data_IF_770921324026
#
_entry.id   IF_770921324026
#
_cell.length_a   1.000
_cell.length_b   1.000
_cell.length_c   1.000
_cell.angle_alpha   90.00
_cell.angle_beta   90.00
_cell.angle_gamma   90.00
#
_symmetry.space_group_name_H-M   'P 1'
#
loop_
_entity.id
_entity.type
_entity.pdbx_description
1 polymer ?
#
# COMPACT_ATOMS: atom_id res chain seq x y z
N UNK A 1 -51.82 -19.99 17.38
CA UNK A 1 -50.33 -19.73 17.12
C UNK A 1 -50.09 -18.98 16.03
N UNK A 2 -49.55 -18.23 15.77
CA UNK A 2 -49.07 -17.37 14.31
C UNK A 2 -47.87 -17.32 14.05
N UNK A 3 -46.84 -18.06 13.38
CA UNK A 3 -45.62 -17.93 13.02
C UNK A 3 -45.27 -16.56 11.82
N UNK A 4 -44.85 -15.86 12.68
CA UNK A 4 -44.68 -14.23 11.74
C UNK A 4 -43.16 -14.80 11.17
N UNK A 5 -43.12 -14.68 9.95
CA UNK A 5 -41.81 -14.28 9.49
C UNK A 5 -41.17 -13.27 9.46
N UNK A 6 -39.91 -13.61 9.22
CA UNK A 6 -39.21 -12.28 9.23
C UNK A 6 -39.03 -12.19 7.73
N UNK A 7 -38.37 -10.80 6.98
CA UNK A 7 -38.05 -10.55 5.88
C UNK A 7 -36.81 -10.84 5.51
N UNK A 8 -36.61 -11.16 4.65
CA UNK A 8 -34.80 -11.81 4.57
C UNK A 8 -33.75 -10.22 4.31
N UNK A 9 -33.00 -10.66 4.54
CA UNK A 9 -32.43 -9.14 4.44
C UNK A 9 -31.02 -8.67 3.15
N UNK A 10 -31.62 -8.47 2.28
CA UNK A 10 -30.31 -8.80 0.90
C UNK A 10 -29.65 -7.74 1.17
N UNK A 11 -28.43 -7.84 1.31
CA UNK A 11 -26.90 -7.29 1.02
C UNK A 11 -26.97 -7.11 -0.30
N UNK A 12 -26.87 -6.10 -0.99
CA UNK A 12 -26.73 -6.15 -2.52
C UNK A 12 -25.53 -5.16 -1.86
N UNK A 13 -24.15 -6.00 -2.35
CA UNK A 13 -23.01 -5.60 -2.20
C UNK A 13 -22.46 -4.88 -3.62
N UNK A 14 -23.38 -4.08 -4.85
CA UNK A 14 -22.78 -3.79 -5.97
C UNK A 14 -21.87 -2.20 -5.74
N UNK A 15 -20.39 -3.43 -5.37
CA UNK A 15 -19.62 -2.66 -5.47
C UNK A 15 -19.32 -1.42 -6.85
N UNK A 16 -18.96 -0.29 -6.77
CA UNK A 16 -19.10 0.49 -8.26
C UNK A 16 -18.08 -0.45 -9.13
N UNK A 17 -17.56 -1.57 -9.18
CA UNK A 17 -16.51 -2.20 -10.18
C UNK A 17 -17.29 -3.34 -11.07
N UNK A 18 -18.68 -3.65 -10.36
CA UNK A 18 -19.09 -4.78 -11.13
C UNK A 18 -19.74 -4.19 -12.63
N UNK A 19 -19.38 -3.12 -12.87
CA UNK A 19 -19.31 -3.12 -14.11
C UNK A 19 -18.72 -3.11 -15.25
N UNK A 20 -17.68 -3.99 -15.79
CA UNK A 20 -16.79 -3.94 -16.89
C UNK A 20 -16.98 -4.77 -17.34
N UNK A 21 -17.52 -5.87 -18.18
CA UNK A 21 -17.82 -7.06 -19.20
C UNK A 21 -16.44 -7.79 -19.89
N UNK A 22 -16.06 -8.58 -18.65
CA UNK A 22 -15.08 -9.51 -19.15
C UNK A 22 -13.75 -8.64 -19.94
N UNK A 23 -13.15 -8.26 -19.49
CA UNK A 23 -11.86 -6.99 -19.63
C UNK A 23 -11.08 -7.83 -20.32
N UNK A 24 -10.74 -8.29 -21.58
CA UNK A 24 -9.48 -9.18 -21.92
C UNK A 24 -8.43 -9.17 -21.45
N UNK A 25 -7.93 -10.18 -20.98
CA UNK A 25 -6.17 -9.17 -20.55
C UNK A 25 -5.42 -9.72 -21.31
N UNK A 26 -4.90 -8.49 -21.50
CA UNK A 26 -3.81 -7.72 -22.86
C UNK A 26 -2.44 -8.11 -22.13
N UNK A 27 -2.07 -8.90 -21.37
CA UNK A 27 -0.51 -9.59 -20.96
C UNK A 27 0.36 -8.88 -22.04
N UNK A 28 0.83 -7.84 -21.78
CA UNK A 28 1.62 -7.08 -22.72
C UNK A 28 3.05 -6.87 -21.40
N UNK A 29 3.62 -8.31 -21.88
CA UNK A 29 5.62 -8.71 -21.36
C UNK A 29 5.98 -8.11 -22.46
N UNK A 30 7.29 -7.75 -22.07
CA UNK A 30 8.37 -8.16 -23.03
C UNK A 30 8.73 -6.78 -23.94
N UNK A 31 10.29 -6.62 -24.55
CA UNK A 31 11.58 -6.84 -24.45
C UNK A 31 12.60 -5.84 -24.75
N UNK A 32 13.76 -6.37 -24.03
CA UNK A 32 15.06 -6.02 -24.38
C UNK A 32 15.61 -4.48 -24.76
N UNK A 33 17.16 -4.11 -24.39
CA UNK A 33 17.94 -4.60 -23.70
C UNK A 33 19.05 -3.59 -22.87
N UNK A 34 20.14 -4.06 -22.69
CA UNK A 34 21.35 -4.35 -22.98
C UNK A 34 22.58 -4.53 -21.89
N UNK A 35 23.59 -3.96 -21.56
CA UNK A 35 24.74 -3.75 -21.00
C UNK A 35 24.42 -2.87 -19.63
N UNK A 36 25.11 -2.94 -18.65
CA UNK A 36 26.04 -3.76 -17.88
C UNK A 36 26.21 -4.51 -16.77
N UNK A 37 27.26 -5.74 -16.67
CA UNK A 37 26.86 -6.31 -15.61
C UNK A 37 27.73 -6.55 -14.24
N UNK A 38 26.92 -5.33 -13.82
CA UNK A 38 27.45 -5.99 -12.18
C UNK A 38 26.85 -6.70 -11.42
N UNK A 39 27.41 -7.66 -10.51
CA UNK A 39 26.81 -8.63 -9.72
C UNK A 39 26.61 -8.35 -8.46
N UNK A 40 25.60 -6.71 -8.34
CA UNK A 40 25.24 -6.78 -7.32
C UNK A 40 24.24 -7.87 -6.61
N UNK A 41 24.37 -8.70 -6.33
CA UNK A 41 23.28 -9.66 -5.11
C UNK A 41 22.89 -8.81 -4.89
N UNK A 42 21.34 -8.85 -4.42
CA UNK A 42 20.20 -7.97 -3.51
C UNK A 42 21.15 -7.82 -2.41
N UNK A 43 21.04 -6.32 -2.20
CA UNK A 43 21.58 -6.06 -0.59
C UNK A 43 20.77 -6.85 0.46
N UNK A 44 21.66 -7.42 1.35
CA UNK A 44 20.97 -7.78 2.85
C UNK A 44 19.44 -6.58 3.21
N UNK A 45 18.41 -6.94 2.53
CA UNK A 45 17.75 -5.86 2.80
C UNK A 45 16.83 -6.07 4.09
N UNK A 46 17.20 -5.69 5.47
CA UNK A 46 16.80 -5.38 6.75
C UNK A 46 16.64 -4.63 6.57
N UNK A 47 15.64 -4.36 7.56
CA UNK A 47 14.80 -2.67 7.81
C UNK A 47 16.01 -1.61 8.26
N UNK A 48 16.43 -0.05 7.63
CA UNK A 48 17.31 0.50 8.11
C UNK A 48 17.59 0.74 9.26
N UNK A 49 18.36 0.62 9.92
CA UNK A 49 18.61 0.74 11.25
C UNK A 49 19.02 2.44 11.67
N UNK A 50 17.89 3.26 11.06
CA UNK A 50 17.91 4.73 11.08
C UNK A 50 16.18 4.76 10.52
N UNK A 51 15.32 4.38 11.86
CA UNK A 51 14.05 5.49 11.65
C UNK A 51 14.53 6.52 11.52
N UNK A 52 13.60 7.21 10.73
CA UNK A 52 14.08 8.95 10.99
C UNK A 52 13.49 9.02 11.98
N UNK A 53 14.00 10.24 12.61
CA UNK A 53 13.64 10.83 14.05
C UNK A 53 12.47 10.91 14.10
N UNK A 54 11.21 10.17 14.92
CA UNK A 54 9.71 10.72 14.79
C UNK A 54 10.35 12.03 15.72
N UNK A 55 9.16 13.05 14.93
CA UNK A 55 9.36 14.12 15.42
C UNK A 55 8.38 14.48 16.74
N UNK A 56 9.19 14.49 18.06
CA UNK A 56 8.58 13.54 19.04
C UNK A 56 7.82 15.11 19.45
N UNK A 57 6.50 14.94 19.03
CA UNK A 57 4.79 15.49 19.77
C UNK A 57 4.78 14.35 20.71
N UNK A 58 5.91 14.42 21.30
CA UNK A 58 6.02 13.41 22.80
C UNK A 58 6.73 14.47 23.96
N UNK A 59 5.87 15.79 24.24
CA UNK A 59 5.97 16.31 25.67
C UNK A 59 4.90 17.16 25.87
N UNK A 60 3.68 17.10 25.91
CA UNK A 60 2.57 17.49 26.69
C UNK A 60 1.59 16.47 26.66
N UNK A 61 1.42 15.89 27.94
CA UNK A 61 0.68 14.12 27.73
C UNK A 61 -0.74 14.86 28.81
N UNK A 62 -1.45 15.76 27.60
CA UNK A 62 -3.28 15.54 27.74
C UNK A 62 -3.86 15.62 26.23
N UNK A 63 -5.03 14.50 25.93
CA UNK A 63 -5.88 14.36 25.06
C UNK A 63 -5.58 14.19 23.65
N UNK A 64 -4.16 13.48 23.43
CA UNK A 64 -3.86 12.97 21.79
C UNK A 64 -5.14 12.27 21.46
N UNK A 65 -5.40 11.00 22.14
CA UNK A 65 -6.31 9.95 21.56
C UNK A 65 -7.74 10.03 22.56
N UNK A 66 -7.88 11.10 23.38
CA UNK A 66 -9.37 10.94 24.07
C UNK A 66 -10.04 11.60 23.16
N UNK A 67 -11.22 11.11 22.69
CA UNK A 67 -12.89 11.51 22.27
C UNK A 67 -13.22 12.72 23.44
N UNK A 68 -13.65 13.59 22.68
CA UNK A 68 -14.87 14.36 23.15
C UNK A 68 -16.18 14.19 22.58
N UNK A 69 -16.85 14.90 23.15
CA UNK A 69 -18.55 14.61 22.95
C UNK A 69 -19.51 15.90 23.04
N UNK A 70 -19.83 16.02 21.74
CA UNK A 70 -21.04 16.82 21.48
C UNK A 70 -22.44 16.21 21.48
N UNK A 71 -23.65 16.79 21.94
CA UNK A 71 -24.57 16.25 22.11
C UNK A 71 -24.25 14.52 22.11
N UNK A 72 -24.96 13.60 21.20
CA UNK A 72 -24.26 12.44 21.23
C UNK A 72 -23.42 11.92 20.16
N UNK A 73 -22.54 12.50 19.67
CA UNK A 73 -21.62 12.57 18.81
C UNK A 73 -20.06 12.48 19.56
N UNK A 74 -19.67 11.90 19.28
CA UNK A 74 -18.09 11.62 19.55
C UNK A 74 -16.91 11.76 18.27
N UNK A 75 -15.97 12.65 18.85
CA UNK A 75 -15.05 13.65 17.97
C UNK A 75 -13.75 13.18 18.82
N UNK A 76 -13.16 13.53 17.38
CA UNK A 76 -11.64 13.12 17.76
C UNK A 76 -10.55 14.13 16.74
N UNK A 77 -10.33 15.13 17.85
CA UNK A 77 -9.60 16.48 16.87
C UNK A 77 -8.35 16.44 15.70
N UNK A 78 -7.45 15.61 17.32
CA UNK A 78 -6.49 15.16 16.32
C UNK A 78 -6.33 14.64 14.48
N UNK A 79 -7.42 14.31 14.14
CA UNK A 79 -7.61 13.39 12.75
C UNK A 79 -7.15 13.99 11.84
N UNK A 80 -7.77 15.07 12.03
CA UNK A 80 -7.43 16.62 10.58
C UNK A 80 -6.17 16.78 10.44
N UNK A 81 -5.25 16.29 11.65
CA UNK A 81 -3.75 16.57 11.36
C UNK A 81 -2.82 15.81 11.06
N UNK A 82 -3.54 14.14 11.57
CA UNK A 82 -2.77 13.08 10.92
C UNK A 82 -3.39 12.90 9.49
N UNK A 83 -4.28 13.50 8.70
CA UNK A 83 -4.79 13.28 7.28
C UNK A 83 -3.95 14.49 6.84
N UNK A 84 -3.31 15.22 7.25
CA UNK A 84 -2.82 16.26 6.42
C UNK A 84 -1.54 16.02 6.42
N UNK A 85 -1.22 14.84 6.83
CA UNK A 85 0.39 14.34 6.62
C UNK A 85 0.77 13.82 5.29
N UNK A 86 1.90 13.43 4.82
CA UNK A 86 2.20 12.86 3.77
C UNK A 86 1.90 11.74 3.50
N UNK A 87 1.79 10.54 4.97
CA UNK A 87 1.77 9.20 4.66
C UNK A 87 0.67 8.84 6.10
N UNK A 88 -0.04 9.48 5.99
CA UNK A 88 -1.39 9.41 7.04
C UNK A 88 -1.82 7.88 7.24
N UNK A 89 -1.59 7.36 6.60
CA UNK A 89 -2.04 5.92 6.58
C UNK A 89 -1.06 5.28 7.83
N UNK A 90 -0.01 5.06 7.33
CA UNK A 90 0.89 4.75 8.17
C UNK A 90 0.77 5.00 9.65
N UNK A 91 1.15 6.78 9.61
CA UNK A 91 0.89 7.29 10.76
C UNK A 91 -0.78 7.09 11.80
N UNK A 92 -1.52 6.45 11.08
CA UNK A 92 -2.58 6.36 11.94
C UNK A 92 -2.77 4.64 12.54
N UNK A 93 -1.94 3.82 11.39
CA UNK A 93 -1.52 2.20 11.66
C UNK A 93 -0.80 2.38 12.96
N UNK A 94 -0.07 3.43 13.24
CA UNK A 94 0.83 3.15 14.35
C UNK A 94 0.19 3.72 15.62
N UNK A 95 -0.96 4.47 15.36
CA UNK A 95 -1.61 5.06 16.72
C UNK A 95 -2.41 3.43 16.59
N UNK A 96 -2.80 3.30 18.14
CA UNK A 96 -3.50 1.83 18.71
C UNK A 96 -5.29 2.04 18.82
N UNK A 97 -5.42 3.71 18.23
CA UNK A 97 -7.06 3.81 18.62
C UNK A 97 -7.39 3.87 16.73
N UNK A 98 -6.59 3.76 15.75
CA UNK A 98 -7.15 3.62 14.31
C UNK A 98 -6.51 2.80 13.80
N UNK A 99 -5.29 1.86 14.39
CA UNK A 99 -5.00 0.71 13.48
C UNK A 99 -6.07 -0.29 13.52
N UNK A 100 -7.17 -0.52 14.28
CA UNK A 100 -7.95 -1.59 13.30
C UNK A 100 -8.48 -0.99 12.45
N UNK A 101 -9.15 0.60 12.17
CA UNK A 101 -10.34 0.78 11.12
C UNK A 101 -9.07 0.90 10.14
N UNK A 102 -7.78 1.29 10.23
CA UNK A 102 -6.95 1.39 8.75
C UNK A 102 -6.77 -0.71 8.60
N UNK A 103 -6.31 -1.55 9.06
CA UNK A 103 -7.18 -2.57 8.92
C UNK A 103 -8.11 -3.06 7.77
N UNK A 104 -9.43 -2.41 9.38
CA UNK A 104 -10.43 -2.82 8.08
C UNK A 104 -10.70 -2.23 7.11
N UNK A 105 -9.95 -1.24 6.68
CA UNK A 105 -10.21 -0.41 5.01
C UNK A 105 -9.36 -1.33 4.41
N UNK A 106 -7.89 -1.72 4.74
CA UNK A 106 -7.11 -2.70 3.35
C UNK A 106 -7.47 -4.02 3.32
N UNK A 107 -7.78 -4.25 4.32
CA UNK A 107 -9.04 -6.02 4.07
C UNK A 107 -10.09 -5.76 3.35
N UNK A 108 -10.50 -4.92 3.08
CA UNK A 108 -11.58 -4.07 2.49
C UNK A 108 -11.03 -4.12 1.26
N UNK A 109 -9.80 -3.83 0.79
CA UNK A 109 -9.35 -3.80 -0.59
C UNK A 109 -8.74 -4.91 -0.90
N UNK A 110 -8.48 -6.01 -0.17
CA UNK A 110 -7.85 -7.12 -0.59
C UNK A 110 -8.81 -8.05 -0.91
N UNK A 111 -9.44 -8.41 0.35
CA UNK A 111 -10.30 -9.41 0.40
C UNK A 111 -9.38 -10.03 1.26
N UNK A 112 -8.88 -10.09 2.31
CA UNK A 112 -8.25 -10.73 2.97
C UNK A 112 -7.76 -9.73 4.17
N UNK A 113 -7.88 -10.56 5.63
CA UNK A 113 -7.34 -9.43 6.42
C UNK A 113 -6.33 -9.97 6.71
N UNK A 114 -5.63 -11.34 6.79
CA UNK A 114 -4.09 -11.77 6.49
C UNK A 114 -3.48 -11.30 5.88
N UNK A 115 -3.60 -10.91 4.26
CA UNK A 115 -2.89 -10.40 3.50
C UNK A 115 -2.66 -8.84 4.02
N UNK A 116 -4.00 -7.99 4.35
CA UNK A 116 -3.73 -6.60 4.94
C UNK A 116 -2.94 -6.63 6.29
N UNK A 117 -2.96 -7.50 7.24
CA UNK A 117 -2.20 -7.31 8.00
C UNK A 117 -0.57 -7.37 7.75
N UNK A 118 -0.09 -8.59 7.24
CA UNK A 118 1.06 -9.01 6.62
C UNK A 118 1.83 -8.00 5.70
N UNK A 119 1.21 -7.23 4.88
CA UNK A 119 1.32 -5.73 3.97
C UNK A 119 1.70 -5.20 4.87
N UNK A 120 0.75 -4.46 5.85
CA UNK A 120 0.86 -3.25 6.72
C UNK A 120 2.41 -3.52 7.79
N UNK A 121 2.76 -4.81 8.47
CA UNK A 121 3.61 -5.35 9.02
C UNK A 121 4.86 -4.98 8.42
N UNK A 122 5.08 -5.55 7.31
CA UNK A 122 6.37 -5.18 6.67
C UNK A 122 6.35 -3.92 5.95
N UNK A 123 5.14 -2.56 5.85
CA UNK A 123 5.66 -1.37 5.18
C UNK A 123 5.71 -0.98 6.51
N UNK A 124 5.33 -1.01 7.61
CA UNK A 124 5.95 -0.55 9.06
C UNK A 124 7.30 -0.68 9.43
N UNK A 125 7.69 -1.81 9.18
CA UNK A 125 8.88 -2.42 9.91
C UNK A 125 10.24 -1.42 8.44
N UNK A 126 9.66 -1.28 7.60
CA UNK A 126 10.73 -0.53 5.81
C UNK A 126 10.16 0.84 5.89
N UNK A 127 9.09 1.24 6.93
CA UNK A 127 8.87 2.57 6.95
C UNK A 127 8.20 3.09 5.55
N UNK A 128 7.95 2.42 4.74
CA UNK A 128 6.78 2.61 3.74
C UNK A 128 5.20 3.00 3.78
N UNK A 129 4.69 3.92 2.85
CA UNK A 129 3.77 4.77 3.35
C UNK A 129 2.94 3.22 2.30
N UNK A 130 1.51 2.93 3.29
CA UNK A 130 0.82 1.71 3.32
C UNK A 130 -0.02 2.14 1.76
N UNK A 131 -0.31 3.10 1.79
CA UNK A 131 -0.73 3.68 0.33
C UNK A 131 -0.21 3.21 -0.79
N UNK A 132 1.40 3.36 -0.93
CA UNK A 132 2.28 2.83 -1.19
C UNK A 132 2.38 1.16 -1.69
N UNK A 133 2.68 0.83 -0.65
CA UNK A 133 2.47 -1.12 -0.76
C UNK A 133 1.57 -1.48 -0.81
N UNK A 134 -0.36 -1.09 -0.65
CA UNK A 134 -0.91 -1.43 -1.16
C UNK A 134 -1.41 -1.01 -2.71
N UNK A 135 -0.70 0.06 -3.07
CA UNK A 135 -0.77 0.33 -4.54
C UNK A 135 -0.21 -0.94 -5.34
N UNK A 136 1.44 -1.00 -4.97
CA UNK A 136 2.39 -1.80 -6.07
C UNK A 136 1.63 -3.49 -5.86
N UNK A 137 1.08 -3.85 -4.81
CA UNK A 137 0.53 -5.49 -4.70
C UNK A 137 -1.06 -5.13 -5.30
N UNK A 138 -1.57 -4.20 -5.94
CA UNK A 138 -2.29 -4.23 -6.79
C UNK A 138 -2.39 -4.39 -7.64
N UNK A 139 -1.07 -3.50 -8.51
CA UNK A 139 -0.63 -2.99 -9.84
C UNK A 139 0.37 -4.32 -10.27
N UNK A 140 0.80 -5.11 -9.54
CA UNK A 140 1.75 -6.37 -9.69
C UNK A 140 0.92 -7.29 -9.92
N UNK A 141 -0.24 -7.83 -8.86
CA UNK A 141 -0.92 -9.22 -8.88
C UNK A 141 -2.31 -8.52 -8.93
N UNK A 142 -2.67 -7.48 -8.48
CA UNK A 142 -4.32 -7.28 -8.26
C UNK A 142 -4.87 -8.23 -6.86
N UNK A 143 -3.79 -8.12 -6.25
CA UNK A 143 -3.70 -9.19 -4.59
C UNK A 143 -3.99 -10.15 -4.49
N UNK A 144 -2.81 -11.01 -5.64
CA UNK A 144 -3.15 -12.55 -5.86
C UNK A 144 -1.44 -12.84 -5.35
N UNK A 145 -1.84 -13.71 -4.52
CA UNK A 145 -0.20 -14.53 -4.21
C UNK A 145 0.12 -15.45 -5.36
N UNK A 146 -0.61 -15.95 -6.08
CA UNK A 146 -0.31 -16.88 -7.13
C UNK A 146 0.24 -16.66 -8.79
N UNK A 147 0.54 -15.24 -8.62
CA UNK A 147 0.27 -15.02 -10.13
C UNK A 147 1.89 -14.96 -10.32
N UNK A 148 1.80 -15.80 -12.04
CA UNK A 148 3.39 -15.84 -12.36
C UNK A 148 3.74 -15.38 -13.80
N UNK A 149 4.19 -14.29 -13.80
CA UNK A 149 4.86 -13.70 -15.34
C UNK A 149 6.12 -14.31 -15.73
N UNK A 150 6.14 -14.66 -16.99
CA UNK A 150 7.26 -14.82 -18.08
C UNK A 150 7.88 -14.00 -18.78
N UNK A 151 9.36 -13.64 -18.42
CA UNK A 151 10.00 -12.88 -19.32
C UNK A 151 10.71 -13.58 -19.87
N UNK A 152 11.46 -13.32 -21.38
CA UNK A 152 12.61 -14.32 -22.00
C UNK A 152 13.56 -14.80 -21.32
N UNK A 153 13.96 -14.12 -19.95
CA UNK A 153 15.43 -14.43 -19.37
C UNK A 153 15.11 -14.85 -17.41
N UNK A 154 13.81 -14.38 -16.93
CA UNK A 154 13.52 -13.98 -15.31
C UNK A 154 12.04 -14.47 -16.06
N UNK A 155 11.78 -14.84 -14.22
CA UNK A 155 10.34 -14.99 -14.09
C UNK A 155 9.85 -14.22 -12.87
N UNK A 156 8.77 -13.49 -12.96
CA UNK A 156 8.29 -13.01 -11.79
C UNK A 156 7.02 -13.58 -10.85
N UNK A 157 6.97 -13.36 -9.86
CA UNK A 157 6.12 -13.76 -9.12
C UNK A 157 5.49 -13.95 -7.63
N UNK A 158 3.91 -14.29 -7.49
CA UNK A 158 3.64 -14.14 -6.16
C UNK A 158 2.46 -12.63 -5.76
N UNK A 159 2.49 -12.03 -4.90
CA UNK A 159 2.02 -11.08 -4.46
C UNK A 159 2.36 -9.55 -4.90
N UNK A 160 3.49 -9.38 -4.98
CA UNK A 160 4.28 -8.20 -5.17
C UNK A 160 5.52 -8.73 -6.71
N UNK A 161 5.24 -9.80 -7.01
CA UNK A 161 5.96 -10.02 -8.88
C UNK A 161 7.43 -9.80 -8.48
N UNK A 162 7.93 -10.71 -7.40
CA UNK A 162 9.83 -10.64 -7.27
C UNK A 162 10.11 -11.33 -8.47
N UNK A 163 10.88 -10.70 -8.96
CA UNK A 163 12.06 -11.40 -9.85
C UNK A 163 12.72 -12.55 -9.21
N UNK A 164 13.01 -13.60 -10.91
CA UNK A 164 14.26 -14.35 -9.81
C UNK A 164 15.65 -14.01 -9.66
N UNK A 165 15.49 -13.06 -10.91
CA UNK A 165 17.37 -12.27 -10.59
C UNK A 165 17.46 -11.46 -9.47
N UNK A 166 16.54 -10.79 -9.54
CA UNK A 166 16.91 -10.03 -7.98
C UNK A 166 16.65 -10.20 -6.81
N UNK A 167 16.04 -11.71 -6.59
CA UNK A 167 16.08 -12.17 -5.35
C UNK A 167 16.45 -13.91 -5.50
N UNK A 168 17.25 -14.19 -6.04
CA UNK A 168 17.96 -15.38 -6.61
C UNK A 168 18.43 -16.51 -5.64
N UNK A 169 18.49 -15.84 -4.30
CA UNK A 169 18.18 -16.77 -3.35
C UNK A 169 17.02 -17.74 -2.63
N UNK A 170 16.01 -17.08 -3.30
CA UNK A 170 14.35 -17.36 -2.94
C UNK A 170 14.13 -18.56 -3.69
N UNK A 171 14.14 -19.19 -2.39
CA UNK A 171 13.16 -20.99 -3.00
C UNK A 171 12.02 -20.60 -4.14
N UNK A 172 11.12 -21.90 -5.33
CA UNK A 172 10.45 -21.49 -5.44
C UNK A 172 8.85 -21.00 -4.67
N UNK A 173 9.05 -21.75 -3.74
CA UNK A 173 7.76 -21.77 -2.53
C UNK A 173 7.83 -20.32 -1.96
N UNK A 174 9.02 -19.81 -1.46
CA UNK A 174 9.33 -18.45 -1.06
C UNK A 174 8.61 -17.09 -1.66
N UNK A 175 8.35 -17.52 -3.09
CA UNK A 175 8.02 -16.28 -4.25
C UNK A 175 6.03 -16.38 -3.62
N UNK A 176 5.74 -17.31 -3.36
CA UNK A 176 4.10 -17.48 -3.15
C UNK A 176 4.28 -17.12 -1.43
N UNK A 177 4.79 -17.45 -0.94
CA UNK A 177 4.51 -17.43 0.40
C UNK A 177 4.69 -15.51 0.77
N UNK A 178 3.39 -15.53 1.46
CA UNK A 178 2.46 -14.21 1.13
C UNK A 178 3.55 -13.07 2.29
N UNK A 179 4.01 -13.93 3.27
CA UNK A 179 4.73 -13.10 4.22
C UNK A 179 6.68 -12.94 3.79
N UNK A 180 7.31 -13.77 3.22
CA UNK A 180 8.55 -13.76 2.63
C UNK A 180 8.11 -12.66 1.77
N UNK A 181 7.55 -12.92 0.63
CA UNK A 181 6.79 -11.89 -0.76
C UNK A 181 6.78 -10.89 -0.11
N UNK A 182 6.13 -10.55 0.81
CA UNK A 182 5.71 -8.82 1.32
C UNK A 182 7.12 -8.44 2.12
N UNK A 183 7.85 -9.34 2.92
CA UNK A 183 9.06 -8.66 2.98
C UNK A 183 10.48 -8.30 2.78
N UNK A 184 10.42 -8.79 1.48
CA UNK A 184 11.25 -8.43 0.27
C UNK A 184 10.92 -7.73 -0.78
N UNK A 185 9.61 -7.47 -1.10
CA UNK A 185 9.06 -6.55 -1.90
C UNK A 185 9.16 -5.15 -0.67
N UNK A 186 8.98 -4.85 0.63
CA UNK A 186 8.97 -3.83 1.12
C UNK A 186 10.35 -3.22 1.30
N UNK A 187 11.34 -4.12 1.64
CA UNK A 187 12.61 -3.47 1.49
C UNK A 187 13.46 -3.42 0.07
N UNK A 188 12.70 -3.91 -1.21
CA UNK A 188 13.26 -3.83 -2.20
C UNK A 188 12.54 -2.19 -2.54
N UNK A 189 11.14 -1.90 -2.23
CA UNK A 189 10.61 -0.70 -2.36
C UNK A 189 11.27 0.66 -1.29
N UNK A 190 11.41 0.14 -0.10
CA UNK A 190 12.58 0.86 0.58
C UNK A 190 13.92 1.62 -0.26
N UNK A 191 14.65 0.41 -1.07
CA UNK A 191 15.63 0.79 -1.27
C UNK A 191 15.34 1.82 -2.65
N UNK A 192 14.53 1.31 -3.27
CA UNK A 192 13.83 1.93 -4.46
C UNK A 192 13.55 3.90 -3.98
N UNK A 193 13.03 3.81 -3.06
CA UNK A 193 12.58 5.11 -2.60
C UNK A 193 14.04 5.85 -2.26
N UNK A 194 15.00 5.05 -1.48
CA UNK A 194 15.88 5.78 -1.20
C UNK A 194 16.92 6.47 -2.28
N UNK A 195 16.92 5.23 -3.61
CA UNK A 195 17.20 5.80 -4.56
C UNK A 195 16.31 6.73 -5.42
N UNK A 196 15.37 7.13 -5.15
CA UNK A 196 14.74 8.25 -6.23
C UNK A 196 14.19 9.37 -4.71
N UNK A 197 15.05 9.62 -3.96
CA UNK A 197 15.47 10.84 -2.67
C UNK A 197 14.26 11.13 -2.09
N UNK A 198 13.11 10.13 -2.23
CA UNK A 198 11.68 9.96 -1.42
C UNK A 198 10.83 10.30 -2.45
N UNK A 199 11.12 10.55 -3.72
CA UNK A 199 9.52 10.52 -5.04
C UNK A 199 9.20 8.88 -5.07
N UNK A 200 8.39 9.09 -4.31
CA UNK A 200 7.57 7.64 -4.78
C UNK A 200 7.32 7.18 -6.28
N UNK A 201 7.17 8.12 -7.14
CA UNK A 201 6.73 8.11 -8.76
C UNK A 201 8.31 7.59 -9.28
N UNK A 202 9.09 7.61 -8.92
CA UNK A 202 10.56 7.49 -9.41
C UNK A 202 10.99 5.96 -8.64
N UNK A 203 10.41 5.92 -7.29
CA UNK A 203 11.03 4.89 -6.85
C UNK A 203 9.80 3.74 -7.37
N UNK A 204 8.98 4.19 -8.18
CA UNK A 204 7.89 2.70 -8.82
C UNK A 204 8.69 2.71 -10.26
N UNK A 205 9.13 3.72 -10.63
CA UNK A 205 9.85 3.53 -11.85
C UNK A 205 11.03 2.47 -12.09
N UNK A 206 11.95 2.95 -11.17
CA UNK A 206 13.01 2.05 -10.60
C UNK A 206 12.22 0.67 -10.13
N UNK A 207 11.36 0.50 -9.47
CA UNK A 207 11.05 -1.11 -8.89
C UNK A 207 10.48 -2.05 -10.47
N UNK A 208 9.86 -1.22 -10.91
CA UNK A 208 9.77 -2.12 -12.43
C UNK A 208 10.57 -2.00 -13.76
N UNK A 209 11.50 -0.61 -13.75
CA UNK A 209 12.22 -0.71 -14.51
C UNK A 209 14.27 -1.10 -14.23
N UNK A 210 14.71 -0.98 -13.24
CA UNK A 210 15.80 -0.99 -12.57
C UNK A 210 16.31 0.08 -12.70
N UNK A 211 17.23 0.45 -11.65
CA UNK A 211 17.67 1.84 -11.18
C UNK A 211 18.62 2.68 -12.16
N UNK A 212 19.39 1.61 -12.86
CA UNK A 212 20.50 2.53 -13.87
C UNK A 212 19.68 2.57 -15.29
N UNK A 213 18.31 2.15 -15.54
CA UNK A 213 17.95 2.88 -16.75
C UNK A 213 17.09 3.58 -16.22
N UNK A 214 16.45 3.64 -15.11
CA UNK A 214 15.61 4.87 -14.64
C UNK A 214 16.94 6.33 -14.63
N UNK A 215 17.67 6.31 -13.80
CA UNK A 215 18.49 7.37 -13.41
C UNK A 215 19.51 7.76 -14.33
N UNK A 216 19.57 6.85 -15.95
CA UNK A 216 19.82 7.11 -17.36
C UNK A 216 19.00 7.97 -18.19
N UNK A 217 17.97 8.20 -17.57
CA UNK A 217 16.49 8.94 -18.13
C UNK A 217 16.32 7.87 -19.08
N UNK A 218 16.23 6.87 -19.24
CA UNK A 218 15.91 5.93 -20.17
C UNK A 218 14.16 4.85 -19.53
N UNK A 219 14.03 5.70 -19.42
CA UNK A 219 12.74 4.94 -18.23
C UNK A 219 11.55 4.71 -19.73
N UNK A 220 11.51 3.04 -20.13
CA UNK A 220 10.55 2.99 -21.01
C UNK A 220 8.97 3.24 -20.81
N UNK A 221 8.48 3.55 -22.04
CA UNK A 221 6.92 3.90 -22.30
C UNK A 221 6.22 3.29 -21.38
N UNK A 222 6.61 1.76 -21.33
CA UNK A 222 5.24 1.16 -20.70
C UNK A 222 5.82 1.03 -18.90
N UNK A 223 6.85 1.52 -18.55
CA UNK A 223 7.44 1.89 -16.85
C UNK A 223 6.54 3.07 -16.84
N UNK A 224 6.41 4.33 -18.02
CA UNK A 224 5.84 5.39 -17.57
C UNK A 224 3.98 4.64 -17.77
N UNK A 225 3.93 4.19 -18.54
CA UNK A 225 2.32 3.74 -18.46
C UNK A 225 2.12 3.03 -16.81
N UNK A 226 3.23 2.06 -16.67
CA UNK A 226 2.60 1.26 -15.13
C UNK A 226 2.96 2.45 -13.98
N UNK A 227 3.67 3.24 -14.19
CA UNK A 227 3.51 4.76 -12.75
C UNK A 227 2.23 5.51 -12.90
N UNK A 228 1.84 5.52 -14.22
CA UNK A 228 0.24 5.98 -14.36
C UNK A 228 -0.57 5.63 -13.86
N UNK A 229 -1.08 4.64 -14.04
CA UNK A 229 -1.38 3.25 -13.26
C UNK A 229 -1.44 3.70 -11.49
N UNK A 230 -0.61 3.44 -11.42
CA UNK A 230 -0.15 3.45 -9.73
C UNK A 230 -0.16 4.22 -9.38
N UNK A 231 -0.20 5.56 -9.98
CA UNK A 231 -0.84 7.03 -9.42
C UNK A 231 -1.52 7.44 -9.26
N UNK A 232 -2.52 7.23 -10.40
CA UNK A 232 -4.19 6.86 -10.42
C UNK A 232 -4.52 6.62 -9.22
N UNK A 233 -3.90 4.89 -8.71
CA UNK A 233 -5.00 4.15 -8.35
C UNK A 233 -4.27 4.75 -6.42
N UNK A 234 -2.99 5.07 -6.16
CA UNK A 234 -2.80 5.61 -4.88
C UNK A 234 -3.72 7.17 -4.59
N UNK A 235 -4.07 7.52 -5.71
CA UNK A 235 -4.53 9.03 -5.63
C UNK A 235 -6.04 8.65 -5.31
N UNK A 236 -6.80 7.42 -5.86
CA UNK A 236 -8.02 6.86 -5.38
C UNK A 236 -8.07 6.26 -3.93
N UNK A 237 -7.40 4.99 -3.52
CA UNK A 237 -7.17 4.89 -2.64
C UNK A 237 -6.76 5.46 -1.52
N UNK A 238 -6.35 7.19 -1.44
CA UNK A 238 -6.19 7.74 -0.31
C UNK A 238 -7.24 8.47 -0.32
N UNK A 239 -7.85 8.97 -1.19
CA UNK A 239 -9.30 9.36 -1.35
C UNK A 239 -10.10 8.85 -0.16
N UNK A 240 -10.13 7.66 -0.93
CA UNK A 240 -11.30 6.68 0.23
C UNK A 240 -10.70 6.33 1.49
N UNK A 241 -9.29 6.26 1.55
CA UNK A 241 -9.00 6.13 2.72
C UNK A 241 -9.30 7.09 3.64
N UNK A 242 -9.05 8.27 3.36
CA UNK A 242 -9.43 10.11 4.19
C UNK A 242 -10.79 9.66 4.76
N UNK A 243 -11.71 9.53 3.44
CA UNK A 243 -13.29 9.30 3.78
C UNK A 243 -13.73 8.10 4.58
N UNK A 244 -12.89 7.09 4.79
CA UNK A 244 -12.92 6.20 5.58
C UNK A 244 -12.99 6.57 7.30
N UNK A 245 -11.51 6.94 7.26
CA UNK A 245 -10.95 7.28 8.58
C UNK A 245 -11.90 8.44 8.94
N UNK A 246 -12.18 9.95 8.56
CA UNK A 246 -13.34 10.49 8.81
C UNK A 246 -14.51 10.07 9.35
N UNK A 247 -15.38 9.10 8.70
CA UNK A 247 -16.67 7.92 9.31
C UNK A 247 -16.30 7.37 10.37
N UNK A 248 -15.25 6.69 10.85
CA UNK A 248 -14.95 6.30 11.87
C UNK A 248 -14.52 7.20 13.32
N UNK A 249 -13.88 8.31 12.85
CA UNK A 249 -13.08 9.29 13.96
C UNK A 249 -13.16 10.64 13.53
N UNK A 250 -14.41 11.20 13.13
CA UNK A 250 -14.57 12.60 12.79
C UNK A 250 -14.05 13.42 13.58
N UNK A 251 -13.28 14.77 13.04
CA UNK A 251 -12.44 15.37 13.74
C UNK A 251 -13.31 15.95 14.63
N UNK A 252 -14.29 16.98 14.31
CA UNK A 252 -15.13 17.75 14.76
C UNK A 252 -16.29 18.25 14.08
N UNK A 253 -17.08 19.54 14.25
CA UNK A 253 -17.84 20.10 13.72
C UNK A 253 -16.32 21.13 13.70
N UNK A 254 -15.94 21.91 12.00
CA UNK A 254 -15.26 23.40 11.61
C UNK A 254 -16.58 24.10 12.24
N UNK A 255 -15.93 24.68 13.68
CA UNK A 255 -16.35 26.27 14.00
C UNK A 255 -17.86 26.00 14.70
N UNK A 256 -17.84 26.13 16.21
CA UNK A 256 -19.13 27.09 16.78
C UNK A 256 -18.22 28.14 17.43
N UNK A 257 -17.09 29.00 17.35
CA UNK A 257 -16.00 29.68 17.41
C UNK A 257 -16.73 30.96 17.30
N UNK A 258 -18.19 31.28 17.77
CA UNK A 258 -18.75 32.83 17.13
C UNK A 258 -19.33 33.04 18.88
N UNK A 259 -17.76 33.07 19.58
CA UNK A 259 -18.04 33.91 20.79
C UNK A 259 -16.70 35.10 20.63
#
# INVERSE_FOLDING_TARGET
>A
MSYRSKPAYSHDYSTPYDQHPAARYILLACVFVLLSASSAAAPDLLPSGRRPAQTAVRDNDANWTSPYWIGSGRYFPNIANFLQLHDPALALYRENVTRRAVIEFFAGHTGDEVMALTIAHHADQYDIPLTLAFTVAFIESSYRTNVVNFNERSIDRGLFQLNNRTFPHLSEEDFFHIDTNARYAMGHLRYTLDRAGGDYRTAIAIYNAGEGRVLAGLTPPSTQLYVQRASAYREQLLRSFRAHIERHFPPGPVDIAGV
#
